data_IF_140994510195
#
_entry.id   IF_140994510195
#
_cell.length_a   1.000
_cell.length_b   1.000
_cell.length_c   1.000
_cell.angle_alpha   90.00
_cell.angle_beta   90.00
_cell.angle_gamma   90.00
#
_symmetry.space_group_name_H-M   'P 1'
#
loop_
_entity.id
_entity.type
_entity.pdbx_description
1 polymer ?
#
# COMPACT_ATOMS: atom_id res chain seq x y z
N UNK A 1 -1.70 18.41 4.65
CA UNK A 1 -3.16 17.52 4.89
C UNK A 1 -3.59 18.24 6.30
N UNK A 2 -5.13 18.38 5.88
CA UNK A 2 -6.05 18.79 6.73
C UNK A 2 -6.24 18.59 7.82
N UNK A 3 -6.72 19.65 9.10
CA UNK A 3 -6.17 19.15 10.23
C UNK A 3 -7.35 18.05 10.43
N UNK A 4 -8.57 17.92 10.25
CA UNK A 4 -9.68 16.68 9.95
C UNK A 4 -9.20 15.48 9.34
N UNK A 5 -8.25 15.75 8.51
CA UNK A 5 -7.33 14.38 8.12
C UNK A 5 -6.47 13.59 9.39
N UNK A 6 -5.79 14.86 10.02
CA UNK A 6 -4.54 14.32 10.95
C UNK A 6 -5.75 13.94 12.27
N UNK A 7 -6.90 14.75 12.78
CA UNK A 7 -7.61 14.09 13.24
C UNK A 7 -8.33 12.70 13.78
N UNK A 8 -8.24 12.28 12.27
CA UNK A 8 -9.11 10.77 11.42
C UNK A 8 -8.11 10.09 11.73
N UNK A 9 -6.68 9.86 11.64
CA UNK A 9 -5.82 9.05 12.00
C UNK A 9 -5.11 9.08 13.24
N UNK A 10 -5.56 10.31 14.06
CA UNK A 10 -4.82 10.03 15.40
C UNK A 10 -6.29 9.33 16.02
N UNK A 11 -7.48 9.76 15.84
CA UNK A 11 -8.05 8.49 16.08
C UNK A 11 -8.73 7.22 15.91
N UNK A 12 -7.81 7.15 14.89
CA UNK A 12 -7.82 5.71 14.33
C UNK A 12 -6.62 5.11 14.98
N UNK A 13 -5.36 5.79 15.09
CA UNK A 13 -4.44 5.35 16.12
C UNK A 13 -4.58 4.63 17.73
N UNK A 14 -5.20 5.45 18.48
CA UNK A 14 -6.29 5.91 19.44
C UNK A 14 -7.19 4.07 19.86
N UNK A 15 -8.38 4.21 18.75
CA UNK A 15 -8.94 3.46 18.68
C UNK A 15 -8.57 1.59 18.24
N UNK A 16 -7.42 1.50 17.23
CA UNK A 16 -6.29 -0.03 17.23
C UNK A 16 -5.99 0.28 18.44
N UNK A 17 -4.95 1.04 19.10
CA UNK A 17 -4.21 0.66 20.34
C UNK A 17 -5.16 0.13 21.23
N UNK A 18 -6.76 0.64 21.61
CA UNK A 18 -7.72 -0.22 22.51
C UNK A 18 -8.35 -1.03 22.13
N UNK A 19 -8.67 -1.25 20.76
CA UNK A 19 -8.59 -2.81 20.44
C UNK A 19 -7.66 -3.55 20.45
N UNK A 20 -6.90 -3.24 20.53
CA UNK A 20 -5.63 -4.07 20.75
C UNK A 20 -4.94 -4.72 21.95
N UNK A 21 -5.34 -3.61 22.78
CA UNK A 21 -5.51 -3.83 24.06
C UNK A 21 -6.57 -4.53 25.03
N UNK A 22 -7.68 -4.29 24.88
CA UNK A 22 -8.66 -4.83 25.06
C UNK A 22 -9.11 -6.56 24.16
N UNK A 23 -8.56 -6.44 23.26
CA UNK A 23 -8.97 -7.90 22.54
C UNK A 23 -7.42 -9.07 23.35
N UNK A 24 -6.34 -8.48 23.29
CA UNK A 24 -5.21 -9.37 23.88
C UNK A 24 -5.60 -9.73 25.39
N UNK A 25 -6.16 -9.18 25.93
CA UNK A 25 -6.68 -9.12 27.54
C UNK A 25 -7.74 -9.88 27.49
N UNK A 26 -8.51 -9.79 26.46
CA UNK A 26 -9.48 -10.95 26.44
C UNK A 26 -9.33 -12.68 25.99
N UNK A 27 -8.32 -12.89 25.43
CA UNK A 27 -7.46 -13.97 25.16
C UNK A 27 -7.18 -14.80 26.42
N UNK A 28 -7.17 -16.28 26.06
CA UNK A 28 -6.82 -17.14 27.40
C UNK A 28 -5.16 -17.20 27.38
N UNK A 29 -4.86 -17.91 28.32
CA UNK A 29 -3.14 -17.67 28.85
C UNK A 29 -2.60 -18.98 27.64
N UNK A 30 -1.91 -18.40 26.55
CA UNK A 30 -0.88 -19.63 26.09
C UNK A 30 -0.81 -18.78 24.73
N UNK A 31 -0.91 -19.82 23.91
CA UNK A 31 -0.16 -19.52 22.27
C UNK A 31 -1.47 -18.80 21.64
N UNK A 32 -1.37 -17.08 20.90
CA UNK A 32 -2.44 -16.81 20.68
C UNK A 32 -2.59 -17.79 19.48
N UNK A 33 -4.40 -17.91 18.61
CA UNK A 33 -5.09 -18.59 17.85
C UNK A 33 -4.84 -17.52 16.63
N UNK A 34 -4.36 -18.77 15.53
CA UNK A 34 -4.33 -17.89 14.53
C UNK A 34 -5.08 -16.97 13.85
N UNK A 35 -6.39 -16.70 14.16
CA UNK A 35 -7.75 -16.00 14.26
C UNK A 35 -7.30 -14.90 14.75
N UNK A 36 -7.03 -15.01 15.76
CA UNK A 36 -6.29 -13.97 17.04
C UNK A 36 -5.56 -13.04 16.00
N UNK A 37 -4.43 -13.92 15.69
CA UNK A 37 -3.05 -13.41 15.10
C UNK A 37 -3.34 -12.48 13.94
N UNK A 38 -4.16 -12.57 13.04
CA UNK A 38 -4.93 -11.86 12.35
C UNK A 38 -5.54 -10.40 12.75
N UNK A 39 -6.46 -10.48 13.67
CA UNK A 39 -6.72 -9.52 14.08
C UNK A 39 -5.98 -8.68 14.64
N UNK A 40 -4.98 -8.98 15.53
CA UNK A 40 -3.98 -8.11 15.89
C UNK A 40 -2.91 -7.56 14.80
N UNK A 41 -2.64 -8.24 13.62
CA UNK A 41 -1.77 -7.76 12.74
C UNK A 41 -2.50 -6.57 12.16
N UNK A 42 -3.70 -6.80 12.10
CA UNK A 42 -4.89 -5.78 11.46
C UNK A 42 -4.95 -4.20 12.06
N UNK A 43 -4.93 -4.52 13.57
CA UNK A 43 -5.07 -3.32 14.34
C UNK A 43 -3.43 -2.73 14.22
N UNK A 44 -2.02 -3.38 14.61
CA UNK A 44 -0.83 -3.25 14.18
C UNK A 44 -0.55 -2.24 12.83
N UNK A 45 -0.97 -3.22 11.60
CA UNK A 45 -1.62 -1.98 10.82
C UNK A 45 -1.67 -1.01 10.09
N UNK A 46 -3.15 -0.90 10.99
CA UNK A 46 -3.74 0.80 10.69
C UNK A 46 -3.38 1.52 11.99
N UNK A 47 -2.63 0.90 13.18
CA UNK A 47 -1.67 1.86 14.02
C UNK A 47 -0.29 2.16 12.79
N UNK A 48 0.45 1.30 12.24
CA UNK A 48 1.78 1.62 12.07
C UNK A 48 1.26 2.70 10.52
N UNK A 49 0.18 2.43 9.70
CA UNK A 49 -0.10 3.28 8.27
C UNK A 49 -0.43 4.86 8.71
N UNK A 50 -1.29 4.65 10.42
CA UNK A 50 -1.73 5.72 10.68
C UNK A 50 -0.70 6.62 11.13
N UNK A 51 0.03 6.15 11.88
CA UNK A 51 1.45 7.01 12.50
C UNK A 51 2.69 7.75 11.43
N UNK A 52 2.40 7.03 10.30
CA UNK A 52 3.61 7.12 9.20
C UNK A 52 2.30 7.69 8.44
N UNK A 53 1.32 7.97 7.96
CA UNK A 53 0.90 9.32 7.52
C UNK A 53 0.59 10.59 8.21
N UNK A 54 0.49 10.72 9.50
CA UNK A 54 0.75 11.51 10.14
C UNK A 54 2.15 12.47 10.46
N UNK A 55 3.01 11.50 10.15
CA UNK A 55 4.36 11.46 10.43
C UNK A 55 5.13 11.58 12.20
N UNK A 56 4.14 11.03 13.27
CA UNK A 56 4.41 10.87 14.25
C UNK A 56 4.92 9.50 14.53
N UNK A 57 5.99 9.30 15.59
CA UNK A 57 6.68 8.08 15.85
C UNK A 57 6.88 6.78 14.70
N UNK A 58 7.14 7.65 13.58
CA UNK A 58 8.10 6.78 12.53
C UNK A 58 8.66 5.27 12.90
N UNK A 59 9.64 5.29 13.92
CA UNK A 59 9.86 4.18 14.43
C UNK A 59 8.84 2.85 14.95
N UNK A 60 8.00 3.57 16.00
CA UNK A 60 7.12 3.04 16.37
C UNK A 60 6.15 2.57 14.77
N UNK A 61 5.75 3.48 14.10
CA UNK A 61 5.65 2.75 12.77
C UNK A 61 5.83 1.73 11.82
N UNK A 62 7.00 1.84 12.17
CA UNK A 62 7.52 0.34 11.42
C UNK A 62 7.75 -0.62 12.15
N UNK A 63 7.95 -0.61 13.37
CA UNK A 63 7.72 -1.33 14.14
C UNK A 63 6.22 -2.37 14.49
N UNK A 64 4.93 -1.28 14.36
CA UNK A 64 3.84 -1.83 14.17
C UNK A 64 3.76 -2.54 12.55
N UNK A 65 4.02 -1.96 11.67
CA UNK A 65 3.87 -2.53 10.17
C UNK A 65 4.75 -4.02 10.39
N UNK A 66 6.17 -3.93 10.98
CA UNK A 66 6.96 -5.76 10.97
C UNK A 66 5.94 -6.17 12.12
N UNK A 67 5.71 -5.69 12.82
CA UNK A 67 4.78 -7.02 13.67
C UNK A 67 3.51 -7.28 13.27
N UNK A 68 2.76 -6.88 12.49
CA UNK A 68 1.36 -6.67 11.68
C UNK A 68 2.33 -8.19 10.49
N UNK A 69 3.11 -8.16 10.17
CA UNK A 69 3.49 -9.13 8.80
C UNK A 69 4.42 -10.54 9.97
N UNK A 70 4.55 -10.07 10.54
CA UNK A 70 5.43 -11.49 11.77
C UNK A 70 4.27 -11.82 11.98
N UNK A 71 3.24 -11.53 12.48
CA UNK A 71 1.69 -12.09 13.21
C UNK A 71 0.96 -13.11 12.08
N UNK A 72 0.86 -12.34 10.92
CA UNK A 72 1.03 -12.94 9.62
C UNK A 72 1.87 -14.44 9.26
N UNK A 73 2.91 -14.14 8.92
CA UNK A 73 3.93 -14.87 8.73
C UNK A 73 3.63 -16.07 9.85
N UNK A 74 3.97 -15.90 10.52
CA UNK A 74 3.69 -17.16 11.84
C UNK A 74 2.94 -17.68 11.60
N UNK A 75 1.55 -17.35 11.65
CA UNK A 75 0.73 -18.47 11.42
C UNK A 75 0.75 -19.08 10.42
N UNK A 76 0.38 -20.26 10.27
CA UNK A 76 0.77 -21.19 8.99
C UNK A 76 -0.22 -20.94 8.27
N UNK A 77 -0.73 -19.84 7.37
CA UNK A 77 -1.58 -19.94 6.21
C UNK A 77 -0.68 -19.95 5.48
N UNK A 78 -0.75 -21.02 4.76
CA UNK A 78 -0.04 -21.15 3.50
C UNK A 78 -0.45 -20.01 2.41
N UNK A 79 -0.14 -19.37 1.37
CA UNK A 79 -0.58 -18.10 0.96
C UNK A 79 -1.94 -18.58 0.37
N UNK A 80 -2.74 -19.06 0.15
CA UNK A 80 -3.63 -19.54 0.04
C UNK A 80 -4.77 -19.49 1.29
N UNK A 81 -5.04 -18.20 1.70
CA UNK A 81 -6.01 -17.40 2.61
C UNK A 81 -7.34 -17.99 2.50
N UNK A 82 -7.51 -18.70 3.29
CA UNK A 82 -9.80 -19.19 3.46
C UNK A 82 -10.05 -17.82 3.18
N UNK A 83 -9.55 -16.54 4.59
CA UNK A 83 -10.18 -15.71 4.59
C UNK A 83 -10.03 -14.42 4.05
N UNK A 84 -10.44 -13.37 2.64
CA UNK A 84 -9.95 -12.60 1.70
C UNK A 84 -9.91 -11.11 2.50
N UNK A 85 -10.10 -11.33 4.16
CA UNK A 85 -9.90 -9.91 4.54
C UNK A 85 -8.63 -9.95 5.09
N UNK A 86 -7.85 -11.32 5.31
CA UNK A 86 -6.78 -11.50 6.35
C UNK A 86 -5.43 -11.10 5.19
N UNK A 87 -5.81 -11.21 4.08
CA UNK A 87 -4.56 -10.89 2.59
C UNK A 87 -4.63 -9.57 2.32
N UNK A 88 -5.68 -8.71 2.42
CA UNK A 88 -5.57 -7.47 2.32
C UNK A 88 -5.05 -6.60 3.35
N UNK A 89 -5.06 -6.24 4.64
CA UNK A 89 -4.33 -5.83 5.69
C UNK A 89 -2.96 -6.28 5.66
N UNK A 90 -2.48 -7.64 4.97
CA UNK A 90 -1.54 -7.79 4.84
C UNK A 90 -0.56 -7.18 3.44
N UNK A 91 -1.26 -7.25 2.54
CA UNK A 91 -0.56 -6.73 1.27
C UNK A 91 -0.58 -4.95 1.36
N UNK A 92 -1.50 -4.26 2.66
CA UNK A 92 -1.28 -2.98 2.66
C UNK A 92 0.01 -2.58 3.67
N UNK A 93 -0.25 -3.56 4.56
CA UNK A 93 1.35 -3.46 5.54
C UNK A 93 2.19 -3.59 4.58
N UNK A 94 2.54 -4.29 3.89
CA UNK A 94 3.91 -4.25 2.64
C UNK A 94 3.93 -3.56 1.95
N UNK A 95 2.89 -3.00 1.49
CA UNK A 95 3.21 -1.95 0.61
C UNK A 95 3.31 -0.62 1.57
N UNK A 96 3.12 -0.45 2.63
CA UNK A 96 4.17 0.83 3.39
C UNK A 96 5.43 0.29 4.16
N UNK A 97 5.54 -1.20 4.29
CA UNK A 97 7.11 -1.34 4.58
C UNK A 97 7.45 -1.08 3.62
N UNK A 98 7.04 -1.35 1.93
CA UNK A 98 7.82 -0.88 0.91
C UNK A 98 8.21 0.57 0.68
N UNK A 99 7.31 1.68 1.01
CA UNK A 99 8.02 2.86 2.02
C UNK A 99 8.58 3.33 2.43
N UNK A 100 8.81 2.48 3.46
CA UNK A 100 9.58 2.51 4.18
C UNK A 100 11.18 2.37 4.07
N UNK A 101 11.16 0.95 3.88
CA UNK A 101 12.82 0.70 3.56
C UNK A 101 13.13 1.25 1.81
N UNK A 102 12.25 2.01 1.07
CA UNK A 102 12.53 2.73 0.23
C UNK A 102 13.20 3.69 0.47
N UNK A 103 12.82 4.90 1.44
CA UNK A 103 13.22 5.80 1.82
C UNK A 103 14.28 5.32 2.68
N UNK A 104 14.31 4.23 3.64
CA UNK A 104 15.64 3.55 4.09
C UNK A 104 16.87 4.04 3.04
N UNK A 105 16.74 3.44 2.01
CA UNK A 105 17.86 2.97 0.97
C UNK A 105 17.79 1.72 0.77
N UNK A 106 16.64 0.78 1.41
CA UNK A 106 16.98 -0.59 1.24
C UNK A 106 16.09 -1.13 0.07
N UNK A 107 17.02 -0.65 -0.94
CA UNK A 107 16.13 -0.87 -2.56
C UNK A 107 15.67 -2.01 -2.77
N UNK A 108 16.50 -3.31 -2.32
CA UNK A 108 16.07 -4.83 -2.87
C UNK A 108 14.90 -5.54 -1.57
N UNK A 109 14.83 -4.44 -0.35
CA UNK A 109 14.05 -4.87 0.30
C UNK A 109 12.87 -4.73 0.05
N UNK A 110 12.66 -2.93 -0.71
CA UNK A 110 11.48 -2.22 -0.80
C UNK A 110 11.04 -3.14 -2.09
N UNK A 111 11.49 -3.64 -3.02
CA UNK A 111 10.79 -3.83 -4.21
C UNK A 111 10.84 -5.45 -3.77
N UNK A 112 11.07 -6.27 -2.85
CA UNK A 112 10.46 -7.56 -2.85
C UNK A 112 9.26 -7.23 -1.79
N UNK A 113 9.11 -6.57 -0.92
CA UNK A 113 7.66 -6.07 -0.05
C UNK A 113 6.74 -5.35 -0.73
N UNK A 114 7.74 -5.08 -1.73
CA UNK A 114 5.92 -4.23 -2.67
C UNK A 114 5.37 -4.81 -3.83
N UNK A 115 5.94 -6.50 -4.10
CA UNK A 115 6.15 -7.21 -5.05
C UNK A 115 5.22 -8.15 -4.28
N UNK A 116 5.45 -9.05 -3.29
CA UNK A 116 4.68 -9.74 -2.45
C UNK A 116 3.35 -8.69 -2.01
N UNK A 117 3.32 -7.56 -1.59
CA UNK A 117 1.94 -7.09 -1.57
C UNK A 117 1.09 -6.84 -3.18
N UNK A 118 1.49 -7.22 -3.74
CA UNK A 118 0.93 -7.07 -5.07
C UNK A 118 0.98 -8.34 -5.68
N UNK A 119 1.61 -9.30 -5.05
CA UNK A 119 1.01 -11.11 -5.58
C UNK A 119 -0.44 -11.30 -4.78
N UNK A 120 -0.47 -11.01 -3.09
CA UNK A 120 -1.32 -11.06 -2.01
C UNK A 120 -2.26 -10.54 -2.69
N UNK A 121 -2.50 -9.40 -3.29
CA UNK A 121 -4.15 -8.64 -4.05
C UNK A 121 -4.25 -9.42 -5.35
N UNK A 122 -3.36 -9.53 -5.80
CA UNK A 122 -3.73 -10.46 -6.90
C UNK A 122 -4.31 -12.38 -7.11
N UNK A 123 -3.34 -12.91 -5.94
CA UNK A 123 -3.87 -14.24 -5.53
C UNK A 123 -5.41 -13.89 -5.10
N UNK A 124 -5.88 -13.40 -3.94
CA UNK A 124 -6.85 -12.54 -3.86
C UNK A 124 -8.30 -12.52 -4.58
N UNK A 125 -7.52 -11.08 -5.84
CA UNK A 125 -8.54 -11.02 -6.37
C UNK A 125 -9.17 -11.74 -7.73
N UNK A 126 -8.00 -12.63 -8.18
CA UNK A 126 -7.84 -13.50 -8.89
C UNK A 126 -7.79 -14.83 -9.20
N UNK A 127 -7.45 -15.14 -8.16
CA UNK A 127 -7.25 -16.80 -7.47
C UNK A 127 -5.73 -17.12 -8.01
N UNK A 128 -4.92 -16.31 -8.47
CA UNK A 128 -3.71 -16.55 -9.20
C UNK A 128 -2.48 -16.66 -8.11
N UNK A 129 -1.87 -17.17 -7.95
CA UNK A 129 -0.43 -16.41 -7.79
C UNK A 129 0.29 -16.54 -8.97
N UNK A 130 1.63 -15.50 -8.44
CA UNK A 130 2.30 -15.15 -10.38
C UNK A 130 3.69 -16.08 -10.02
N UNK A 131 3.90 -16.50 -10.96
CA UNK A 131 5.31 -17.34 -11.13
C UNK A 131 6.48 -16.35 -11.47
N UNK A 132 7.30 -16.86 -10.01
CA UNK A 132 8.22 -16.16 -9.67
C UNK A 132 9.31 -15.09 -10.73
N UNK A 133 9.26 -15.01 -12.38
CA UNK A 133 9.75 -14.56 -13.11
C UNK A 133 8.82 -13.78 -13.99
N UNK A 134 7.32 -14.13 -13.66
CA UNK A 134 6.61 -12.89 -14.96
C UNK A 134 7.26 -11.50 -14.57
N UNK A 135 7.41 -10.85 -15.64
CA UNK A 135 7.42 -9.91 -15.85
C UNK A 135 5.63 -8.86 -16.10
N UNK A 136 5.13 -8.99 -14.38
CA UNK A 136 4.02 -9.14 -14.96
C UNK A 136 3.00 -9.04 -15.65
N UNK A 137 2.31 -10.34 -16.38
CA UNK A 137 1.39 -9.47 -17.32
C UNK A 137 0.36 -9.14 -16.74
N UNK A 138 0.07 -8.13 -17.20
CA UNK A 138 -0.95 -7.10 -16.48
C UNK A 138 -2.24 -7.97 -16.87
N UNK A 139 -2.85 -8.82 -15.43
CA UNK A 139 -4.20 -9.07 -15.65
C UNK A 139 -5.41 -8.69 -16.09
N UNK A 140 -6.32 -8.42 -17.08
CA UNK A 140 -7.18 -7.74 -17.27
C UNK A 140 -8.65 -8.22 -16.35
N UNK A 141 -8.12 -6.67 -15.38
CA UNK A 141 -9.71 -7.03 -14.19
C UNK A 141 -10.80 -6.92 -15.00
N UNK A 142 -11.80 -7.88 -14.29
CA UNK A 142 -12.71 -7.96 -15.04
C UNK A 142 -13.82 -7.21 -14.55
N UNK A 143 -14.69 -6.65 -15.78
CA UNK A 143 -15.75 -5.97 -15.30
C UNK A 143 -16.50 -6.04 -14.00
N UNK A 144 -16.26 -7.59 -13.44
CA UNK A 144 -16.99 -7.87 -11.91
C UNK A 144 -16.57 -7.68 -10.88
N UNK A 145 -14.99 -7.12 -10.84
CA UNK A 145 -14.30 -6.80 -9.88
C UNK A 145 -15.03 -5.30 -9.57
N UNK A 146 -14.98 -5.84 -8.26
CA UNK A 146 -15.85 -4.42 -7.41
C UNK A 146 -15.01 -3.04 -7.39
N UNK A 147 -15.42 -1.94 -7.22
CA UNK A 147 -14.87 -0.85 -7.20
C UNK A 147 -13.60 -0.45 -6.15
N UNK A 148 -14.16 -1.33 -5.11
CA UNK A 148 -13.58 -1.23 -3.72
C UNK A 148 -12.55 -1.95 -4.09
N UNK A 149 -12.31 -3.26 -4.71
CA UNK A 149 -10.92 -3.79 -5.20
C UNK A 149 -10.23 -3.19 -5.64
N UNK A 150 -10.58 -2.45 -6.46
CA UNK A 150 -10.05 -2.08 -8.03
C UNK A 150 -9.10 -0.83 -7.69
N UNK A 151 -9.53 -0.10 -6.28
CA UNK A 151 -8.94 0.72 -5.54
C UNK A 151 -7.88 0.12 -4.88
N UNK A 152 -8.25 -0.61 -3.96
CA UNK A 152 -7.02 -1.23 -3.23
C UNK A 152 -5.84 -1.67 -3.87
N UNK A 153 -5.90 -2.66 -5.07
CA UNK A 153 -5.04 -2.96 -6.01
C UNK A 153 -4.49 -1.80 -6.76
N UNK A 154 -4.94 -0.67 -7.12
CA UNK A 154 -4.20 0.38 -7.30
C UNK A 154 -3.55 1.04 -6.60
N UNK A 155 -3.88 1.23 -5.27
CA UNK A 155 -3.19 1.70 -4.13
C UNK A 155 -1.79 0.60 -3.88
N UNK A 156 -1.74 -0.65 -4.14
CA UNK A 156 -0.28 -1.37 -3.81
C UNK A 156 0.17 -1.40 -5.41
N UNK A 157 -0.49 -1.28 -6.31
CA UNK A 157 0.51 -0.58 -7.67
C UNK A 157 1.31 0.60 -7.53
N UNK A 158 0.58 1.49 -6.71
CA UNK A 158 0.98 2.72 -7.22
C UNK A 158 2.65 2.45 -6.12
N UNK A 159 2.44 1.75 -4.93
CA UNK A 159 3.45 1.64 -3.91
C UNK A 159 4.49 1.41 -4.53
N UNK A 160 4.48 -0.30 -5.64
CA UNK A 160 5.02 -1.08 -6.04
C UNK A 160 5.75 -0.10 -7.31
N UNK A 161 4.86 1.36 -7.94
CA UNK A 161 5.26 1.90 -9.12
C UNK A 161 6.16 2.97 -9.15
N UNK A 162 6.41 3.27 -7.66
CA UNK A 162 6.83 4.25 -6.97
C UNK A 162 8.32 3.79 -6.76
N UNK A 163 8.69 2.45 -5.94
CA UNK A 163 9.40 1.74 -5.57
C UNK A 163 10.50 1.41 -6.82
N UNK A 164 9.83 0.99 -7.57
CA UNK A 164 10.33 0.82 -9.35
C UNK A 164 11.06 2.36 -10.01
N UNK A 165 10.78 2.98 -9.57
CA UNK A 165 10.76 4.33 -10.03
C UNK A 165 12.40 4.80 -9.27
N UNK A 166 12.20 4.63 -8.13
CA UNK A 166 13.07 5.18 -7.44
C UNK A 166 14.33 3.83 -7.41
N UNK A 167 14.10 2.77 -7.64
CA UNK A 167 14.95 1.94 -8.26
C UNK A 167 15.82 1.65 -9.41
N UNK A 168 15.11 3.13 -10.18
CA UNK A 168 16.02 3.30 -11.59
C UNK A 168 14.90 2.75 -12.71
N UNK A 169 14.71 1.67 -12.31
CA UNK A 169 13.25 1.08 -13.00
C UNK A 169 12.50 1.35 -13.88
N UNK A 170 12.62 2.51 -14.71
CA UNK A 170 11.75 3.80 -15.40
C UNK A 170 10.63 2.97 -16.08
N UNK A 171 11.32 2.42 -16.70
CA UNK A 171 10.07 1.49 -17.80
C UNK A 171 9.39 0.46 -17.39
N UNK A 172 9.50 -0.22 -16.48
CA UNK A 172 8.63 -1.21 -15.34
C UNK A 172 7.43 -0.50 -14.54
N UNK A 173 8.39 0.68 -13.69
CA UNK A 173 7.57 1.47 -13.20
C UNK A 173 6.39 2.78 -13.93
N UNK A 174 6.43 2.67 -15.35
CA UNK A 174 5.63 3.54 -16.11
C UNK A 174 4.63 2.67 -16.75
N UNK A 175 5.04 1.28 -17.36
CA UNK A 175 4.12 0.51 -17.84
C UNK A 175 3.07 0.02 -16.34
N UNK A 176 3.42 -0.04 -15.15
CA UNK A 176 2.80 -0.09 -14.16
C UNK A 176 2.00 0.94 -13.71
N UNK A 177 2.21 1.86 -13.65
CA UNK A 177 1.16 3.22 -13.37
C UNK A 177 0.38 3.59 -14.58
N UNK A 178 0.48 3.04 -15.66
CA UNK A 178 -0.34 3.31 -17.04
C UNK A 178 -0.80 2.23 -17.20
N UNK A 179 -0.65 0.78 -16.49
CA UNK A 179 -1.90 -0.16 -16.08
C UNK A 179 -2.94 0.47 -14.71
N UNK A 180 -2.46 0.75 -13.81
CA UNK A 180 -3.49 1.45 -13.06
C UNK A 180 -4.69 2.28 -13.24
N UNK A 181 -3.56 3.19 -14.11
CA UNK A 181 -4.40 4.14 -15.05
C UNK A 181 -5.69 3.92 -15.85
N UNK A 182 -5.47 3.04 -16.48
CA UNK A 182 -6.79 2.14 -17.72
C UNK A 182 -7.40 1.84 -16.48
N UNK A 183 -7.09 1.38 -15.77
CA UNK A 183 -8.17 0.52 -14.46
C UNK A 183 -8.97 1.17 -13.98
N UNK A 184 -8.62 2.55 -12.89
CA UNK A 184 -9.41 3.62 -12.16
C UNK A 184 -9.66 4.10 -13.39
N UNK A 185 -9.84 4.51 -14.52
CA UNK A 185 -11.14 5.62 -15.66
C UNK A 185 -11.76 4.98 -15.29
N UNK A 186 -12.77 5.96 -15.39
CA UNK A 186 -14.26 5.73 -15.61
C UNK A 186 -14.91 4.90 -14.16
N UNK A 187 -14.01 4.86 -13.19
CA UNK A 187 -14.51 3.88 -11.83
C UNK A 187 -14.71 5.07 -10.70
N UNK A 188 -15.60 4.64 -9.92
CA UNK A 188 -15.54 5.77 -8.26
C UNK A 188 -14.50 5.81 -7.69
N UNK A 189 -13.15 6.29 -8.03
CA UNK A 189 -11.64 6.12 -6.87
C UNK A 189 -11.88 7.44 -6.29
N UNK A 190 -10.94 7.07 -5.11
CA UNK A 190 -11.11 8.24 -3.74
C UNK A 190 -10.13 9.04 -4.45
N UNK A 191 -10.35 10.64 -4.25
CA UNK A 191 -9.50 11.84 -4.87
C UNK A 191 -8.08 11.44 -4.35
N UNK A 192 -8.00 10.92 -3.28
CA UNK A 192 -6.54 11.33 -2.54
C UNK A 192 -5.69 10.57 -3.52
N UNK A 193 -6.15 9.20 -3.93
CA UNK A 193 -6.06 8.02 -4.75
C UNK A 193 -5.49 8.49 -6.20
N UNK A 194 -6.30 9.29 -6.78
CA UNK A 194 -6.62 9.84 -7.79
C UNK A 194 -5.63 10.61 -8.35
N UNK A 195 -5.15 12.15 -7.06
CA UNK A 195 -4.42 12.86 -7.16
C UNK A 195 -2.83 12.15 -7.28
N UNK A 196 -2.75 11.34 -6.18
CA UNK A 196 -1.83 10.52 -6.09
C UNK A 196 -0.89 9.64 -7.63
N UNK A 197 -2.17 8.97 -8.14
CA UNK A 197 -1.73 8.14 -9.44
C UNK A 197 -1.36 9.11 -10.40
N UNK A 198 -1.82 10.70 -10.64
CA UNK A 198 -2.09 11.75 -11.54
C UNK A 198 -0.17 12.00 -11.52
N UNK A 199 0.99 12.76 -9.84
CA UNK A 199 1.23 12.98 -9.34
C UNK A 199 2.45 12.20 -10.03
N UNK A 200 2.29 10.57 -9.58
CA UNK A 200 3.05 9.70 -10.04
C UNK A 200 3.88 9.31 -11.24
N UNK A 201 2.54 9.63 -11.99
CA UNK A 201 2.46 9.35 -13.72
C UNK A 201 3.18 11.06 -14.21
N UNK A 202 3.00 11.83 -13.24
CA UNK A 202 3.78 12.95 -13.97
C UNK A 202 5.44 12.92 -13.58
N UNK A 203 5.71 12.51 -12.36
CA UNK A 203 6.76 11.77 -11.87
C UNK A 203 7.88 10.94 -12.51
N UNK A 204 7.18 9.85 -13.25
CA UNK A 204 7.48 8.73 -13.79
C UNK A 204 8.06 9.51 -15.06
N UNK A 205 6.99 10.12 -15.55
CA UNK A 205 7.55 11.27 -17.43
C UNK A 205 8.50 12.07 -16.82
N UNK A 206 8.76 12.83 -15.84
CA UNK A 206 9.96 13.61 -15.46
C UNK A 206 11.19 12.75 -15.30
N UNK A 207 11.71 11.67 -15.14
CA UNK A 207 12.35 10.73 -15.20
C UNK A 207 12.42 10.34 -16.68
N UNK A 208 12.08 10.12 -17.18
CA UNK A 208 11.86 9.98 -18.64
C UNK A 208 11.76 10.35 -20.02
N UNK A 209 12.23 12.31 -19.24
CA UNK A 209 12.57 13.34 -20.23
C UNK A 209 10.91 13.70 -21.04
N UNK A 210 10.02 13.53 -20.48
CA UNK A 210 8.08 13.73 -21.59
C UNK A 210 7.75 15.26 -20.53
N UNK A 211 8.38 16.15 -20.59
CA UNK A 211 8.11 17.15 -19.23
C UNK A 211 7.30 18.03 -19.89
N UNK A 212 6.37 17.75 -21.54
CA UNK A 212 5.41 18.65 -21.13
C UNK A 212 4.01 17.51 -20.94
N UNK A 213 3.74 16.40 -21.01
CA UNK A 213 3.10 15.30 -20.58
C UNK A 213 3.13 15.71 -19.28
N UNK A 214 4.03 15.55 -18.63
CA UNK A 214 4.47 15.94 -16.96
C UNK A 214 3.68 17.18 -16.19
N UNK A 215 3.40 17.81 -16.97
CA UNK A 215 2.62 19.31 -16.54
C UNK A 215 1.78 19.45 -16.71
N UNK A 216 0.82 18.99 -17.60
CA UNK A 216 -0.36 18.21 -18.16
C UNK A 216 -0.95 17.52 -17.00
N UNK A 217 -0.60 16.61 -16.35
CA UNK A 217 -0.86 15.79 -15.45
C UNK A 217 -0.81 16.40 -14.05
N UNK A 218 0.23 17.38 -13.31
CA UNK A 218 0.36 17.79 -12.39
C UNK A 218 -0.92 19.29 -11.95
N UNK A 219 -1.35 19.61 -13.53
CA UNK A 219 -2.51 20.64 -13.91
C UNK A 219 -3.73 20.05 -13.26
N UNK A 220 -3.80 18.84 -13.56
CA UNK A 220 -5.37 18.04 -13.13
C UNK A 220 -5.04 18.22 -11.83
N UNK A 221 -4.15 17.18 -11.38
CA UNK A 221 -4.15 16.89 -10.35
C UNK A 221 -4.50 18.10 -9.08
N UNK A 222 -3.74 19.08 -9.44
CA UNK A 222 -4.09 20.43 -9.03
C UNK A 222 -5.37 21.11 -8.52
N UNK A 223 -6.04 20.44 -9.25
CA UNK A 223 -7.50 20.78 -9.43
C UNK A 223 -8.26 19.90 -8.24
N UNK A 224 -7.63 18.54 -7.75
CA UNK A 224 -8.26 18.09 -6.66
C UNK A 224 -7.94 18.36 -5.51
N UNK A 225 -9.01 18.51 -5.00
CA UNK A 225 -9.03 19.51 -3.37
C UNK A 225 -8.22 18.35 -2.24
N UNK A 226 -7.81 17.45 -2.78
CA UNK A 226 -7.05 16.35 -1.26
C UNK A 226 -5.95 16.62 -1.74
N UNK A 227 -5.01 16.23 -0.82
CA UNK A 227 -3.57 16.10 -0.65
C UNK A 227 -2.89 15.56 -1.34
N UNK A 228 -3.31 13.92 -1.32
CA UNK A 228 -2.79 12.82 -2.08
C UNK A 228 -2.24 12.13 -0.69
N UNK A 229 -0.93 11.28 -1.21
CA UNK A 229 -0.19 10.80 -0.44
C UNK A 229 1.32 10.34 -1.16
N UNK A 230 1.38 11.28 -2.23
CA UNK A 230 2.79 11.26 -3.59
C UNK A 230 3.77 11.31 -2.96
N UNK A 231 4.02 12.90 -1.80
CA UNK A 231 4.92 13.05 -1.32
C UNK A 231 5.72 12.05 -0.44
N UNK A 232 4.40 10.79 0.58
CA UNK A 232 5.23 9.82 1.17
C UNK A 232 5.84 8.42 0.58
N UNK A 233 5.63 8.97 -0.88
CA UNK A 233 6.01 7.40 -1.29
C UNK A 233 7.37 7.51 -2.34
N UNK A 234 7.03 8.74 -2.81
CA UNK A 234 8.63 9.11 -3.52
C UNK A 234 9.59 10.24 -2.81
N UNK A 235 9.60 10.67 -1.41
CA UNK A 235 10.63 11.08 -0.59
C UNK A 235 11.40 9.96 -0.37
N UNK A 236 11.87 9.06 -1.26
CA UNK A 236 12.58 7.88 -0.51
C UNK A 236 14.40 8.18 -0.76
N UNK A 237 14.48 9.79 -0.73
CA UNK A 237 15.58 10.78 -0.10
C UNK A 237 15.54 11.96 0.68
N UNK A 238 15.55 11.89 1.76
CA UNK A 238 16.09 13.07 2.74
C UNK A 238 15.31 13.59 3.46
N UNK A 239 15.35 12.55 5.16
CA UNK A 239 15.38 12.96 6.29
C UNK A 239 17.00 12.31 7.05
#
# INVERSE_FOLDING_TARGET
MSKLCLEMYAGAIDDACTAEEKFCASLPPGRMPNAARTVVAELKAIQGFSQSMIGQDIKKAHENLEGAIKLIEGSAISFAPEDPFETRECAAALSWLAGFSCAAGEKKTALFQAKEAVNIMRARIWGREEEENSDCEELDIDKSTSDYEVLEYARTLLVLSAVLAANGKKKKAKARIEACWKWVQGRKVEDSTLKTILLLRAHILDLTGTTSQAQTLRNQASRIGKAGYFDRLVRCNGA
#
